data_IF_956206467101
#
_entry.id   IF_956206467101
#
_cell.length_a   1.000
_cell.length_b   1.000
_cell.length_c   1.000
_cell.angle_alpha   90.00
_cell.angle_beta   90.00
_cell.angle_gamma   90.00
#
_symmetry.space_group_name_H-M   'P 1'
#
loop_
_entity.id
_entity.type
_entity.pdbx_description
1 polymer ?
#
# COMPACT_ATOMS: atom_id res chain seq x y z
N UNK A 1 39.05 -24.07 10.33
CA UNK A 1 38.25 -22.79 9.36
C UNK A 1 38.26 -21.68 10.56
N UNK A 2 38.76 -20.80 9.74
CA UNK A 2 39.12 -18.77 10.08
C UNK A 2 37.39 -18.40 9.92
N UNK A 3 36.86 -17.73 10.83
CA UNK A 3 35.91 -16.78 11.02
C UNK A 3 36.17 -15.79 9.90
N UNK A 4 35.16 -15.65 8.97
CA UNK A 4 35.28 -14.12 8.06
C UNK A 4 34.90 -13.50 8.95
N UNK A 5 35.93 -12.32 8.43
CA UNK A 5 35.92 -10.84 9.54
C UNK A 5 34.59 -10.34 9.14
N UNK A 6 33.90 -9.85 10.40
CA UNK A 6 32.81 -8.93 10.76
C UNK A 6 33.02 -7.48 10.07
N UNK A 7 31.91 -7.11 8.74
CA UNK A 7 31.84 -5.73 8.18
C UNK A 7 31.86 -4.89 8.89
N UNK A 8 32.83 -4.07 9.66
CA UNK A 8 32.41 -2.82 10.63
C UNK A 8 31.89 -1.98 9.84
N UNK A 9 31.82 -1.81 8.78
CA UNK A 9 31.01 -0.38 7.68
C UNK A 9 29.41 -0.77 7.51
N UNK A 10 28.97 -2.12 7.52
CA UNK A 10 27.68 -2.69 7.50
C UNK A 10 27.02 -3.08 8.84
N UNK A 11 27.22 -2.27 9.67
CA UNK A 11 27.09 -2.92 11.72
C UNK A 11 25.30 -2.99 11.68
N UNK A 12 24.69 -1.44 10.88
CA UNK A 12 23.44 -1.13 11.26
C UNK A 12 22.50 -0.96 10.18
N UNK A 13 23.58 -1.73 8.99
CA UNK A 13 21.88 -1.32 7.65
C UNK A 13 21.15 -2.41 7.36
N UNK A 14 20.58 -2.68 7.17
CA UNK A 14 19.65 -3.88 6.44
C UNK A 14 19.64 -4.02 5.40
N UNK A 15 20.03 -2.95 4.50
CA UNK A 15 20.19 -3.79 2.99
C UNK A 15 21.23 -4.62 3.00
N UNK A 16 21.31 -5.31 2.01
CA UNK A 16 22.40 -6.53 1.31
C UNK A 16 23.71 -5.76 1.48
N UNK A 17 24.85 -5.98 1.56
CA UNK A 17 25.86 -5.86 1.42
C UNK A 17 26.82 -6.36 0.56
N UNK A 18 26.87 -6.18 -0.67
CA UNK A 18 27.44 -6.93 -1.88
C UNK A 18 28.99 -7.04 -1.94
N UNK A 19 29.84 -6.82 -0.68
CA UNK A 19 31.28 -7.22 -0.61
C UNK A 19 31.24 -7.96 0.97
N UNK A 20 30.13 -8.24 1.35
CA UNK A 20 29.82 -9.17 2.93
C UNK A 20 29.62 -10.26 2.94
N UNK A 21 30.86 -11.24 2.05
CA UNK A 21 30.89 -13.03 2.71
C UNK A 21 30.12 -13.29 3.34
N UNK A 22 30.07 -13.37 4.75
CA UNK A 22 30.06 -13.49 5.98
C UNK A 22 28.21 -13.09 6.20
N UNK A 23 27.46 -12.10 5.80
CA UNK A 23 26.16 -12.25 6.04
C UNK A 23 25.31 -13.62 5.84
N UNK A 24 24.00 -13.66 7.31
CA UNK A 24 23.46 -14.71 6.27
C UNK A 24 22.60 -14.11 4.79
N UNK A 25 22.42 -14.65 4.12
CA UNK A 25 21.42 -14.61 3.10
C UNK A 25 20.24 -14.57 4.02
N UNK A 26 19.39 -13.14 3.40
CA UNK A 26 17.90 -13.50 3.96
C UNK A 26 16.84 -14.61 3.69
N UNK A 27 17.03 -15.07 4.21
CA UNK A 27 15.68 -16.23 4.13
C UNK A 27 14.42 -15.54 3.09
N UNK A 28 14.65 -16.45 1.73
CA UNK A 28 13.28 -16.04 0.95
C UNK A 28 12.34 -17.36 1.01
N UNK A 29 11.43 -16.20 1.94
CA UNK A 29 10.31 -17.38 2.57
C UNK A 29 9.10 -16.96 1.03
N UNK A 30 7.83 -18.34 0.95
CA UNK A 30 7.80 -18.15 -0.72
C UNK A 30 6.85 -17.61 -0.24
N UNK A 31 5.94 -16.88 -1.00
CA UNK A 31 5.10 -15.51 -0.98
C UNK A 31 3.51 -16.65 -1.01
N UNK A 32 2.61 -16.75 0.54
CA UNK A 32 1.65 -17.72 0.34
C UNK A 32 0.36 -16.92 -0.02
N UNK A 33 -0.91 -17.25 0.00
CA UNK A 33 -1.94 -17.13 -0.24
C UNK A 33 -2.30 -16.51 -1.44
N UNK A 34 -3.48 -15.67 -2.33
CA UNK A 34 -3.87 -15.10 -3.56
C UNK A 34 -3.48 -13.79 -3.98
N UNK A 35 -3.12 -13.45 -4.54
CA UNK A 35 -2.52 -12.26 -5.63
C UNK A 35 -3.49 -11.33 -5.19
N UNK A 36 -2.77 -10.12 -5.35
CA UNK A 36 -4.22 -9.17 -5.06
C UNK A 36 -4.51 -8.82 -3.31
N UNK A 37 -4.60 -9.59 -2.41
CA UNK A 37 -5.28 -9.47 -1.28
C UNK A 37 -3.97 -9.33 -0.48
N UNK A 38 -2.42 -10.15 -1.07
CA UNK A 38 -1.45 -9.93 0.11
C UNK A 38 -1.00 -9.08 0.75
N UNK A 39 -1.17 -9.07 2.30
CA UNK A 39 -0.29 -7.73 3.20
C UNK A 39 0.88 -7.43 2.29
N UNK A 40 1.79 -6.10 2.61
CA UNK A 40 2.74 -5.47 2.22
C UNK A 40 4.50 -6.34 2.91
N UNK A 41 4.32 -6.87 3.93
CA UNK A 41 5.16 -7.12 4.28
C UNK A 41 5.57 -8.84 3.91
N UNK A 42 4.59 -9.70 3.85
CA UNK A 42 4.56 -10.73 2.46
C UNK A 42 5.15 -10.17 1.42
N UNK A 43 4.60 -9.65 0.43
CA UNK A 43 5.08 -9.41 -0.32
C UNK A 43 6.73 -8.48 -0.68
N UNK A 44 6.89 -8.33 0.35
CA UNK A 44 8.60 -7.73 1.02
C UNK A 44 9.47 -8.81 1.54
N UNK A 45 9.10 -10.18 1.34
CA UNK A 45 9.78 -11.08 1.48
C UNK A 45 10.08 -11.82 2.93
N UNK A 46 9.23 -11.10 3.86
CA UNK A 46 9.32 -11.56 5.54
C UNK A 46 8.25 -12.22 5.65
N UNK A 47 9.06 -13.88 6.58
CA UNK A 47 8.43 -14.77 6.94
C UNK A 47 7.49 -14.51 8.18
N UNK A 48 7.46 -12.76 8.53
CA UNK A 48 6.38 -12.96 9.42
C UNK A 48 5.13 -12.97 9.62
N UNK A 49 4.36 -13.89 9.29
CA UNK A 49 3.22 -14.63 9.69
C UNK A 49 2.32 -14.30 10.78
N UNK A 50 1.56 -13.11 10.95
CA UNK A 50 0.89 -12.59 12.25
C UNK A 50 -0.60 -12.54 11.58
N UNK A 51 -1.22 -12.34 12.93
CA UNK A 51 -2.50 -12.47 12.15
C UNK A 51 -3.27 -11.56 11.64
N UNK A 52 -2.30 -9.86 11.66
CA UNK A 52 -2.90 -9.02 10.69
C UNK A 52 -2.78 -8.92 9.50
N UNK A 53 -1.97 -10.46 8.85
CA UNK A 53 -1.97 -10.25 7.29
C UNK A 53 -3.67 -10.89 6.59
N UNK A 54 -4.53 -11.77 7.48
CA UNK A 54 -5.63 -11.84 7.20
C UNK A 54 -6.76 -10.68 7.08
N UNK A 55 -6.45 -10.06 8.14
CA UNK A 55 -6.99 -8.85 8.52
C UNK A 55 -6.74 -7.27 7.32
N UNK A 56 -5.49 -7.78 6.81
CA UNK A 56 -5.03 -6.74 6.13
C UNK A 56 -6.20 -7.15 4.20
N UNK A 57 -5.99 -8.45 4.18
CA UNK A 57 -7.12 -9.43 3.09
C UNK A 57 -8.18 -9.45 3.27
N UNK A 58 -8.94 -9.28 4.58
CA UNK A 58 -10.48 -8.78 4.58
C UNK A 58 -10.38 -7.32 4.28
N UNK A 59 -9.85 -6.43 4.36
CA UNK A 59 -9.75 -5.21 4.03
C UNK A 59 -9.92 -4.83 2.44
N UNK A 60 -9.14 -5.68 1.75
CA UNK A 60 -9.44 -5.63 0.36
C UNK A 60 -10.44 -6.20 -0.06
N UNK A 61 -10.54 -6.92 0.54
CA UNK A 61 -12.27 -8.34 0.14
C UNK A 61 -13.14 -7.20 0.63
N UNK A 62 -13.45 -6.39 1.41
CA UNK A 62 -14.20 -5.75 1.64
C UNK A 62 -14.48 -4.84 1.02
N UNK A 63 -13.07 -4.14 0.82
CA UNK A 63 -13.09 -3.17 -0.75
C UNK A 63 -13.33 -3.17 -1.90
N UNK A 64 -12.81 -4.55 -2.47
CA UNK A 64 -13.73 -5.10 -3.69
C UNK A 64 -15.63 -5.32 -3.49
N UNK A 65 -15.97 -5.55 -2.73
CA UNK A 65 -17.26 -5.77 -2.39
C UNK A 65 -17.99 -4.26 -2.08
N UNK A 66 -17.52 -3.75 -1.61
CA UNK A 66 -18.06 -1.87 -1.68
C UNK A 66 -17.65 -1.34 -2.66
N UNK A 67 -17.13 -1.58 -3.38
CA UNK A 67 -16.70 -1.38 -4.99
C UNK A 67 -17.43 -1.53 -6.36
N UNK A 68 -18.48 -3.06 -5.55
CA UNK A 68 -18.75 -3.80 -7.03
C UNK A 68 -17.89 -4.38 -7.79
N UNK A 69 -16.18 -4.55 -7.47
CA UNK A 69 -15.49 -5.26 -8.23
C UNK A 69 -15.18 -5.99 -7.42
N UNK A 70 -14.30 -7.09 -7.81
CA UNK A 70 -14.24 -8.28 -7.33
C UNK A 70 -13.55 -9.25 -8.56
N UNK A 71 -12.26 -9.33 -8.58
CA UNK A 71 -11.43 -8.93 -7.33
C UNK A 71 -10.54 -7.55 -7.56
N UNK A 72 -10.86 -6.87 -6.98
CA UNK A 72 -10.29 -5.38 -6.42
C UNK A 72 -9.05 -5.23 -7.26
N UNK A 73 -8.14 -6.10 -7.21
CA UNK A 73 -6.43 -6.28 -7.28
C UNK A 73 -6.72 -7.18 -8.68
N UNK A 74 -5.46 -7.39 -9.45
CA UNK A 74 -5.28 -8.69 -10.24
C UNK A 74 -3.81 -8.88 -10.73
N UNK A 75 -3.17 -8.28 -9.49
CA UNK A 75 -1.35 -8.70 -10.39
C UNK A 75 -0.98 -9.70 -10.37
N UNK A 76 -0.10 -9.51 -12.02
CA UNK A 76 1.10 -11.05 -12.49
C UNK A 76 1.51 -11.18 -11.83
N UNK A 77 2.52 -10.68 -10.56
CA UNK A 77 3.79 -10.58 -9.71
C UNK A 77 3.52 -10.00 -8.56
N UNK A 78 4.91 -9.96 -7.40
CA UNK A 78 4.48 -9.28 -6.33
C UNK A 78 5.39 -8.21 -6.75
N UNK A 79 5.61 -7.68 -7.60
CA UNK A 79 6.00 -6.61 -8.01
C UNK A 79 4.63 -4.85 -8.42
N UNK A 80 3.95 -5.92 -9.33
CA UNK A 80 2.49 -5.26 -9.74
C UNK A 80 1.72 -5.40 -8.53
N UNK A 81 1.64 -6.16 -7.37
CA UNK A 81 1.22 -6.59 -6.11
C UNK A 81 1.32 -5.28 -4.95
N UNK A 82 2.48 -4.79 -5.63
CA UNK A 82 3.31 -3.75 -4.40
C UNK A 82 2.80 -1.98 -4.89
N UNK A 83 2.51 -2.70 -6.79
CA UNK A 83 1.98 -0.77 -7.32
C UNK A 83 1.00 -0.67 -7.08
N UNK A 84 0.32 -2.20 -6.82
CA UNK A 84 -1.54 -1.97 -6.73
C UNK A 84 -1.45 -1.59 -5.17
N UNK A 85 -0.62 -1.95 -4.31
CA UNK A 85 -0.75 -1.48 -2.66
C UNK A 85 -0.24 -0.25 -2.85
N UNK A 86 0.93 0.82 -3.94
CA UNK A 86 1.35 1.63 -3.95
C UNK A 86 -0.20 3.00 -4.62
N UNK A 87 -0.51 2.21 -5.41
CA UNK A 87 -1.77 3.24 -5.89
C UNK A 87 -2.73 2.84 -4.34
N UNK A 88 -3.13 2.41 -3.68
CA UNK A 88 -3.99 2.53 -2.60
C UNK A 88 -3.39 3.36 -1.57
N UNK A 89 -2.52 3.07 -1.05
CA UNK A 89 -1.56 3.80 0.38
C UNK A 89 -0.77 4.97 -0.28
N UNK A 90 -0.75 5.45 -1.56
CA UNK A 90 0.68 5.92 -1.83
C UNK A 90 2.06 5.54 -1.76
N UNK A 91 3.16 6.26 -2.51
CA UNK A 91 4.68 5.11 -2.99
C UNK A 91 5.40 5.87 -1.78
N UNK A 92 5.11 6.63 -0.42
CA UNK A 92 5.38 7.15 0.38
C UNK A 92 5.34 6.08 1.95
N UNK A 93 4.36 6.39 1.85
CA UNK A 93 3.70 4.59 2.66
C UNK A 93 4.12 3.48 2.43
N UNK A 94 4.51 2.88 1.40
CA UNK A 94 4.92 1.49 0.70
C UNK A 94 6.30 1.52 0.97
N UNK A 95 7.32 2.86 0.68
CA UNK A 95 8.73 3.31 0.73
C UNK A 95 9.03 3.20 2.30
N UNK A 96 8.08 3.80 3.04
CA UNK A 96 8.19 3.76 4.50
C UNK A 96 7.69 2.45 5.14
N UNK A 97 7.18 1.78 4.83
CA UNK A 97 6.61 -0.07 5.41
C UNK A 97 8.10 -0.25 4.83
N UNK A 98 8.23 -0.88 3.78
CA UNK A 98 9.88 -1.74 3.23
C UNK A 98 10.85 -0.95 3.88
N UNK A 99 10.76 0.30 4.44
CA UNK A 99 12.28 0.57 5.00
C UNK A 99 12.17 0.04 6.76
N UNK A 100 11.36 0.24 7.65
CA UNK A 100 11.02 -0.22 8.86
C UNK A 100 11.36 -1.91 8.84
N UNK A 101 10.83 -2.47 7.63
CA UNK A 101 11.06 -4.07 7.88
C UNK A 101 12.70 -4.38 6.65
N UNK A 102 13.15 -3.20 6.66
CA UNK A 102 14.96 -3.68 6.11
C UNK A 102 15.06 -3.92 4.74
N UNK A 103 13.93 -3.22 4.07
CA UNK A 103 14.02 -3.55 2.24
C UNK A 103 13.91 -2.44 1.86
N UNK A 104 14.23 -2.20 0.91
CA UNK A 104 14.37 -0.64 -0.45
C UNK A 104 13.88 -1.15 -0.91
N UNK A 105 12.30 -0.47 -1.18
CA UNK A 105 11.59 -0.46 -2.40
C UNK A 105 11.82 1.17 -2.48
N UNK A 106 11.53 1.30 -3.76
CA UNK A 106 11.71 2.70 -4.71
C UNK A 106 10.57 3.21 -6.04
N UNK A 107 10.10 3.87 -5.75
CA UNK A 107 9.16 4.17 -6.88
C UNK A 107 9.16 5.16 -7.49
N UNK A 108 9.29 4.64 -8.83
CA UNK A 108 10.04 6.11 -9.89
C UNK A 108 8.35 7.28 -9.87
N UNK A 109 7.29 7.04 -10.02
CA UNK A 109 6.44 8.15 -9.39
C UNK A 109 5.80 8.36 -7.71
N UNK A 110 5.86 9.71 -7.87
CA UNK A 110 5.03 9.66 -6.60
C UNK A 110 3.94 9.81 -6.14
N UNK A 111 2.84 8.57 -5.78
CA UNK A 111 1.87 8.56 -6.09
C UNK A 111 1.30 9.11 -4.63
N UNK A 112 0.07 10.36 -4.35
CA UNK A 112 -0.54 10.23 -2.97
C UNK A 112 -1.39 9.36 -2.43
N UNK A 113 -1.39 8.76 -1.59
CA UNK A 113 -2.77 7.91 -0.91
C UNK A 113 -4.52 8.39 -1.38
N UNK A 114 -4.78 7.13 -2.24
CA UNK A 114 -6.31 7.41 -2.20
C UNK A 114 -6.77 7.85 -1.41
N UNK A 115 -8.05 8.56 -1.33
CA UNK A 115 -9.53 9.11 -0.66
C UNK A 115 -10.18 7.69 -1.60
N UNK A 116 -10.86 7.04 -0.22
CA UNK A 116 -11.43 5.51 -0.51
C UNK A 116 -12.71 6.03 -0.88
N UNK A 117 -13.48 7.14 -0.15
CA UNK A 117 -14.89 7.14 -0.18
C UNK A 117 -14.79 8.12 -2.14
N UNK A 118 -13.84 9.05 -2.24
CA UNK A 118 -14.03 9.93 -3.71
C UNK A 118 -13.78 8.16 -4.82
N UNK A 119 -12.50 7.07 -4.46
CA UNK A 119 -12.59 5.96 -4.91
C UNK A 119 -13.36 5.32 -5.66
N UNK A 120 -14.03 4.83 -4.14
CA UNK A 120 -15.39 3.91 -4.35
C UNK A 120 -16.25 4.76 -5.14
N UNK A 121 -16.88 5.95 -5.04
CA UNK A 121 -17.87 6.93 -5.81
C UNK A 121 -17.39 6.85 -7.39
N UNK A 122 -16.17 6.64 -7.97
CA UNK A 122 -15.82 6.87 -8.69
C UNK A 122 -15.83 4.98 -10.04
N UNK A 123 -15.21 4.73 -8.40
CA UNK A 123 -15.59 3.24 -9.19
C UNK A 123 -16.81 2.23 -9.53
N UNK A 124 -18.10 3.19 -8.59
CA UNK A 124 -19.20 2.57 -8.67
C UNK A 124 -19.98 3.29 -9.91
N UNK A 125 -19.78 4.68 -9.86
CA UNK A 125 -20.62 5.86 -10.62
C UNK A 125 -20.12 6.03 -11.67
N UNK A 126 -18.69 5.87 -11.99
CA UNK A 126 -18.03 6.53 -13.03
C UNK A 126 -17.23 7.51 -12.71
N UNK A 127 -16.18 8.28 -13.20
CA UNK A 127 -15.63 9.47 -12.96
C UNK A 127 -16.41 10.63 -13.39
N UNK A 128 -16.95 10.61 -15.01
CA UNK A 128 -17.69 11.76 -15.43
C UNK A 128 -19.53 11.86 -14.41
N UNK A 129 -19.63 11.17 -14.31
CA UNK A 129 -21.05 11.31 -13.12
C UNK A 129 -20.29 11.92 -11.77
N UNK A 130 -19.10 11.38 -11.57
CA UNK A 130 -18.68 11.77 -9.90
C UNK A 130 -18.46 13.19 -10.37
N UNK A 131 -17.87 13.91 -11.45
CA UNK A 131 -17.68 15.03 -11.94
C UNK A 131 -18.44 15.81 -12.04
N UNK A 132 -19.61 15.70 -12.71
CA UNK A 132 -20.99 16.01 -12.24
C UNK A 132 -21.84 15.92 -11.61
N UNK A 133 -21.82 15.58 -10.65
CA UNK A 133 -22.91 15.36 -9.70
C UNK A 133 -22.22 15.38 -8.46
N UNK A 134 -21.20 14.77 -7.82
CA UNK A 134 -20.74 14.20 -6.70
C UNK A 134 -19.17 15.18 -6.12
N UNK A 135 -18.60 15.52 -6.59
CA UNK A 135 -17.44 15.97 -6.42
C UNK A 135 -17.14 17.45 -7.10
N UNK A 136 -16.97 18.10 -5.80
CA UNK A 136 -16.17 19.73 -6.57
C UNK A 136 -14.86 19.98 -6.35
N UNK A 137 -14.19 18.71 -6.35
CA UNK A 137 -12.69 18.36 -6.59
C UNK A 137 -12.05 19.24 -7.95
N UNK A 138 -11.10 19.90 -7.31
CA UNK A 138 -10.31 20.30 -8.63
C UNK A 138 -9.85 19.51 -9.73
N UNK A 139 -9.43 19.38 -10.87
CA UNK A 139 -8.77 18.48 -11.51
C UNK A 139 -7.44 18.43 -11.34
N UNK A 140 -6.81 16.78 -11.42
CA UNK A 140 -5.77 16.16 -11.17
C UNK A 140 -4.99 15.26 -12.00
N UNK A 141 -3.81 16.34 -12.30
CA UNK A 141 -2.85 15.58 -13.61
C UNK A 141 -2.64 14.45 -12.81
N UNK A 142 -1.86 14.00 -11.64
CA UNK A 142 -1.80 12.68 -11.50
C UNK A 142 -2.62 11.58 -11.15
N UNK A 143 -4.15 12.23 -10.58
CA UNK A 143 -5.32 11.24 -10.53
C UNK A 143 -5.90 11.09 -11.73
N UNK A 144 -5.32 11.74 -12.64
CA UNK A 144 -5.24 11.34 -14.29
C UNK A 144 -4.63 10.43 -14.84
N UNK A 145 -3.60 10.47 -14.90
CA UNK A 145 -2.46 9.60 -15.55
C UNK A 145 -2.71 8.02 -14.89
N UNK A 146 -2.85 8.30 -13.56
CA UNK A 146 -3.02 7.25 -12.74
C UNK A 146 -4.66 6.48 -13.10
N UNK A 147 -5.43 6.46 -13.84
CA UNK A 147 -6.34 6.04 -14.34
C UNK A 147 -6.99 6.22 -15.85
N UNK A 148 -6.83 5.12 -16.49
CA UNK A 148 -7.63 5.71 -17.61
C UNK A 148 -8.46 5.97 -18.24
N UNK A 149 -9.51 5.85 -17.63
CA UNK A 149 -11.48 6.45 -17.87
C UNK A 149 -11.27 7.33 -16.96
N UNK A 150 -10.27 8.27 -16.35
CA UNK A 150 -10.59 9.17 -15.64
C UNK A 150 -9.63 10.41 -16.55
N UNK A 151 -10.21 10.19 -17.79
CA UNK A 151 -9.73 11.25 -18.58
C UNK A 151 -9.67 13.06 -18.29
N UNK A 152 -10.31 13.36 -17.54
CA UNK A 152 -10.78 14.69 -17.05
C UNK A 152 -10.11 14.85 -15.20
N UNK A 153 -9.32 14.36 -15.38
CA UNK A 153 -8.28 14.28 -13.84
C UNK A 153 -9.42 14.25 -12.53
N UNK A 154 -10.40 13.82 -12.44
CA UNK A 154 -11.24 13.53 -11.00
C UNK A 154 -10.68 13.34 -9.92
N UNK A 155 -10.32 13.70 -8.71
CA UNK A 155 -9.60 13.74 -7.67
C UNK A 155 -9.97 12.99 -6.65
N UNK A 156 -9.69 11.63 -6.60
CA UNK A 156 -9.55 10.37 -5.78
C UNK A 156 -8.17 10.77 -5.53
N UNK A 157 -7.65 11.41 -5.02
CA UNK A 157 -6.46 11.78 -4.82
C UNK A 157 -6.57 12.83 -2.70
N UNK A 158 -6.02 11.80 -1.65
CA UNK A 158 -5.47 12.26 -0.36
C UNK A 158 -5.18 13.34 -0.07
N UNK A 159 -5.84 14.65 0.31
CA UNK A 159 -4.86 15.58 1.16
C UNK A 159 -4.91 15.29 2.62
N UNK A 160 -3.82 16.60 3.42
CA UNK A 160 -3.46 16.63 4.58
C UNK A 160 -3.22 15.12 5.34
N UNK A 161 -2.75 14.11 4.55
CA UNK A 161 -2.61 12.90 5.26
C UNK A 161 -0.99 13.28 6.26
N UNK A 162 -1.33 13.62 7.48
CA UNK A 162 0.29 13.34 8.12
C UNK A 162 0.70 11.94 8.58
N UNK A 163 2.18 11.71 7.93
CA UNK A 163 2.23 10.31 7.38
C UNK A 163 2.41 9.78 8.98
N UNK A 164 2.46 10.24 9.82
CA UNK A 164 2.97 9.96 11.22
C UNK A 164 1.31 9.02 12.16
N UNK A 165 0.64 9.27 11.38
CA UNK A 165 -0.72 9.23 11.82
C UNK A 165 -1.18 7.54 11.27
N UNK A 166 -1.15 6.74 12.05
CA UNK A 166 -1.57 5.23 12.40
C UNK A 166 -2.13 5.76 13.91
N UNK A 167 -3.26 6.96 13.81
CA UNK A 167 -3.97 7.29 14.97
C UNK A 167 -5.32 7.53 14.65
N UNK A 168 -6.16 7.21 15.39
CA UNK A 168 -7.83 7.49 15.50
C UNK A 168 -8.28 8.53 15.55
N UNK A 169 -8.87 9.12 14.09
CA UNK A 169 -9.46 10.06 14.40
C UNK A 169 -10.49 10.62 15.33
N UNK A 170 -10.79 12.27 15.80
CA UNK A 170 -11.14 12.53 16.89
C UNK A 170 -12.81 13.29 16.86
N UNK A 171 -12.93 12.83 15.61
CA UNK A 171 -14.53 13.51 15.56
C UNK A 171 -14.93 12.30 14.35
N UNK A 172 -16.49 12.42 14.36
CA UNK A 172 -17.63 11.87 13.59
C UNK A 172 -17.40 11.86 12.36
N UNK A 173 -16.71 12.73 11.33
CA UNK A 173 -17.04 13.32 10.31
C UNK A 173 -16.19 12.16 9.64
N UNK A 174 -15.24 10.86 10.33
CA UNK A 174 -13.98 10.35 9.55
C UNK A 174 -14.41 8.90 9.71
N UNK A 175 -15.93 8.70 9.99
CA UNK A 175 -16.41 7.35 9.64
C UNK A 175 -16.33 6.57 7.70
N UNK A 176 -15.54 7.39 7.01
CA UNK A 176 -15.83 6.81 5.84
C UNK A 176 -14.21 5.98 5.43
N UNK A 177 -13.46 6.94 6.15
CA UNK A 177 -11.93 6.31 6.19
C UNK A 177 -11.69 5.17 6.31
N UNK A 178 -12.39 4.83 7.81
CA UNK A 178 -12.49 3.92 8.97
C UNK A 178 -12.13 2.16 8.09
N UNK A 179 -13.19 2.00 7.16
CA UNK A 179 -13.55 0.54 7.21
C UNK A 179 -12.17 -0.26 6.52
N UNK A 180 -11.16 0.44 6.02
CA UNK A 180 -9.49 -0.11 5.80
C UNK A 180 -9.09 -0.13 6.77
N UNK A 181 -8.39 0.94 7.50
CA UNK A 181 -7.40 1.45 8.27
C UNK A 181 -7.90 0.95 9.74
N UNK A 182 -9.08 0.99 9.85
CA UNK A 182 -9.49 0.37 11.58
C UNK A 182 -9.53 -1.38 11.92
N UNK A 183 -9.27 -2.02 10.86
CA UNK A 183 -9.05 -3.63 11.01
C UNK A 183 -7.91 -3.55 11.56
N UNK A 184 -7.07 -2.90 11.42
CA UNK A 184 -5.54 -2.52 12.05
C UNK A 184 -5.53 -2.50 13.24
N UNK A 185 -6.57 -1.94 13.73
CA UNK A 185 -6.75 -1.14 15.07
C UNK A 185 -7.37 -1.88 16.31
N UNK A 186 -7.99 -3.07 15.76
CA UNK A 186 -8.70 -3.75 17.10
C UNK A 186 -8.18 -4.52 17.11
N UNK A 187 -6.85 -4.74 17.30
CA UNK A 187 -5.70 -5.49 18.00
C UNK A 187 -4.60 -4.51 19.14
N UNK A 188 -4.81 -3.70 19.22
CA UNK A 188 -4.27 -3.23 21.06
C UNK A 188 -5.57 -3.11 21.65
#
# INVERSE_FOLDING_TARGET
MEKDKECTACRRTSSPCMFCKGRPKRETYHVVGTPGVRAPELLFGLGLFNPSIDIFSCGIVLLSLVCAKHPFFMPKDETENIMDLAFLLGSETIETMAKLEGMRVTISERLPPADYYHLILCLRFGFDHVRLHCSSRQSCESCRRRSYNNLKGVCFCRKDYETEKFSTGKNESDLMTIYVDLIYHALE
#
